data_IF_508313622833
#
_entry.id   IF_508313622833
#
_cell.length_a   1.000
_cell.length_b   1.000
_cell.length_c   1.000
_cell.angle_alpha   90.00
_cell.angle_beta   90.00
_cell.angle_gamma   90.00
#
_symmetry.space_group_name_H-M   'P 1'
#
loop_
_entity.id
_entity.type
_entity.pdbx_description
1 polymer ?
#
# COMPACT_ATOMS: atom_id res chain seq x y z
N UNK A 1 -19.49 12.80 1.49
CA UNK A 1 -18.63 13.45 2.34
C UNK A 1 -16.94 11.97 1.95
N UNK A 2 -16.32 12.41 2.46
CA UNK A 2 -14.65 11.43 1.73
C UNK A 2 -14.61 9.89 3.21
N UNK A 3 -14.07 9.30 3.00
CA UNK A 3 -14.37 7.94 3.81
C UNK A 3 -13.71 8.21 5.21
N UNK A 4 -13.08 9.36 4.84
CA UNK A 4 -11.91 9.47 6.18
C UNK A 4 -13.14 10.22 7.17
N UNK A 5 -13.88 10.75 6.84
CA UNK A 5 -14.83 11.64 7.33
C UNK A 5 -15.95 10.98 8.62
N UNK A 6 -16.13 9.57 8.20
CA UNK A 6 -17.24 8.49 8.74
C UNK A 6 -16.65 7.71 9.48
N UNK A 7 -14.96 7.73 9.80
CA UNK A 7 -14.59 6.87 10.96
C UNK A 7 -14.61 7.26 12.36
N UNK A 8 -14.74 6.03 12.74
CA UNK A 8 -15.32 6.23 14.73
C UNK A 8 -13.34 6.55 14.96
N UNK A 9 -13.61 6.54 16.43
CA UNK A 9 -12.01 6.92 17.62
C UNK A 9 -11.55 5.34 17.33
N UNK A 10 -11.90 4.39 17.31
CA UNK A 10 -11.18 2.85 17.21
C UNK A 10 -10.77 3.09 15.85
N UNK A 11 -11.04 3.29 14.62
CA UNK A 11 -10.52 3.25 13.14
C UNK A 11 -9.75 4.18 13.47
N UNK A 12 -9.61 5.23 14.18
CA UNK A 12 -8.52 6.15 13.89
C UNK A 12 -7.16 5.92 15.09
N UNK A 13 -7.49 4.47 15.32
CA UNK A 13 -6.48 4.12 16.34
C UNK A 13 -5.59 3.57 15.09
N UNK A 14 -6.34 2.76 14.55
CA UNK A 14 -5.44 1.87 13.61
C UNK A 14 -4.68 2.68 12.32
N UNK A 15 -5.97 3.17 11.77
CA UNK A 15 -5.03 4.65 11.07
C UNK A 15 -3.72 5.01 11.42
N UNK A 16 -3.55 5.27 12.77
CA UNK A 16 -2.34 5.67 13.68
C UNK A 16 -1.56 5.02 13.37
N UNK A 17 -1.78 3.80 13.63
CA UNK A 17 -0.82 1.93 14.02
C UNK A 17 -0.43 1.81 12.57
N UNK A 18 -1.49 1.85 11.45
CA UNK A 18 -0.85 1.92 10.02
C UNK A 18 0.00 2.68 9.34
N UNK A 19 -0.06 3.80 9.54
CA UNK A 19 0.43 4.62 9.50
C UNK A 19 2.05 4.70 9.80
N UNK A 20 2.46 4.46 11.47
CA UNK A 20 3.12 4.61 11.66
C UNK A 20 4.06 3.17 11.06
N UNK A 21 3.34 1.82 10.85
CA UNK A 21 4.01 0.83 10.65
C UNK A 21 4.66 0.67 9.08
N UNK A 22 3.67 1.79 8.66
CA UNK A 22 3.95 2.01 6.87
C UNK A 22 5.10 3.14 6.92
N UNK A 23 5.78 4.19 7.77
CA UNK A 23 6.66 4.84 7.41
C UNK A 23 7.70 4.39 8.61
N UNK A 24 7.78 3.57 9.48
CA UNK A 24 8.90 3.46 10.25
C UNK A 24 10.26 2.65 9.56
N UNK A 25 9.74 1.86 8.71
CA UNK A 25 10.86 1.26 8.44
C UNK A 25 11.94 2.06 7.37
N UNK A 26 11.41 2.84 6.60
CA UNK A 26 12.18 4.11 5.80
C UNK A 26 12.80 4.74 6.60
N UNK A 27 12.39 5.22 7.72
CA UNK A 27 12.66 5.97 8.94
C UNK A 27 14.24 5.55 9.27
N UNK A 28 13.74 4.06 9.47
CA UNK A 28 15.17 2.88 9.90
C UNK A 28 15.90 3.11 9.06
N UNK A 29 15.47 2.39 7.94
CA UNK A 29 16.70 2.94 6.93
C UNK A 29 17.65 3.79 6.13
N UNK A 30 16.33 5.28 6.90
CA UNK A 30 17.46 6.00 6.26
C UNK A 30 18.53 6.39 7.52
N UNK A 31 18.61 6.59 9.00
CA UNK A 31 19.29 6.44 9.66
C UNK A 31 20.52 5.26 9.78
N UNK A 32 19.65 4.42 9.23
CA UNK A 32 21.07 2.95 9.21
C UNK A 32 21.39 3.11 8.01
N UNK A 33 21.05 3.79 6.99
CA UNK A 33 21.98 3.88 5.88
C UNK A 33 21.93 2.33 4.88
N UNK A 34 20.62 1.51 5.55
CA UNK A 34 20.40 0.45 4.81
C UNK A 34 19.70 0.33 3.50
N UNK A 35 19.33 -0.55 3.13
CA UNK A 35 18.34 -0.78 1.82
C UNK A 35 17.33 -0.35 1.71
N UNK A 36 16.53 0.33 0.84
CA UNK A 36 15.57 0.75 0.95
C UNK A 36 14.40 0.02 -0.22
N UNK A 37 14.82 -0.84 -0.46
CA UNK A 37 14.20 -2.19 -1.15
C UNK A 37 13.93 -3.01 0.35
N UNK A 38 14.32 -3.33 1.31
CA UNK A 38 14.81 -3.87 2.25
C UNK A 38 13.55 -3.18 3.28
N UNK A 39 13.24 -2.23 3.27
CA UNK A 39 12.74 -1.33 4.01
C UNK A 39 11.22 -1.29 3.56
N UNK A 40 10.71 -1.31 1.95
CA UNK A 40 9.50 -1.61 1.71
C UNK A 40 9.05 -2.94 1.89
N UNK A 41 9.90 -3.81 1.83
CA UNK A 41 9.31 -5.38 2.14
C UNK A 41 9.33 -5.32 4.15
N UNK A 42 9.72 -4.55 4.09
CA UNK A 42 9.36 -4.60 5.99
C UNK A 42 8.18 -4.03 6.07
N UNK A 43 8.21 -2.56 6.00
CA UNK A 43 6.88 -1.33 5.07
C UNK A 43 5.65 -2.55 5.08
N UNK A 44 5.69 -3.33 4.05
CA UNK A 44 4.00 -4.17 3.17
C UNK A 44 3.69 -5.03 4.48
N UNK A 45 5.12 -5.89 4.98
CA UNK A 45 4.93 -6.51 5.67
C UNK A 45 4.04 -6.23 6.86
N UNK A 46 4.45 -5.05 7.99
CA UNK A 46 3.87 -4.47 8.83
C UNK A 46 2.63 -3.95 8.24
N UNK A 47 1.97 -3.28 7.13
CA UNK A 47 1.30 -3.20 6.84
C UNK A 47 -0.18 -4.05 7.21
N UNK A 48 0.59 -5.33 6.32
CA UNK A 48 -0.18 -6.48 5.86
C UNK A 48 -0.82 -6.84 7.32
N UNK A 49 0.09 -7.16 8.47
CA UNK A 49 0.07 -7.77 9.52
C UNK A 49 -0.95 -6.83 10.43
N UNK A 50 -0.86 -5.32 10.07
CA UNK A 50 -1.76 -4.85 10.59
C UNK A 50 -3.52 -4.89 10.34
N UNK A 51 -3.37 -5.07 8.94
CA UNK A 51 -4.47 -5.61 8.13
C UNK A 51 -5.13 -6.42 8.17
N UNK A 52 -4.22 -7.73 8.39
CA UNK A 52 -4.54 -9.65 9.04
C UNK A 52 -5.43 -9.36 10.59
N UNK A 53 -4.25 -8.27 11.60
CA UNK A 53 -5.41 -8.28 12.63
C UNK A 53 -6.85 -7.66 12.95
N UNK A 54 -6.47 -6.82 12.15
CA UNK A 54 -7.92 -5.93 11.69
C UNK A 54 -9.28 -6.89 11.38
N UNK A 55 -8.82 -7.67 10.41
CA UNK A 55 -9.59 -9.04 9.93
C UNK A 55 -10.15 -9.82 10.72
N UNK A 56 -9.32 -10.25 11.96
CA UNK A 56 -9.26 -11.51 12.83
C UNK A 56 -10.11 -10.78 13.78
N UNK A 57 -9.81 -9.38 14.22
CA UNK A 57 -10.44 -8.87 15.49
C UNK A 57 -12.21 -8.57 15.14
N UNK A 58 -12.24 -8.49 13.54
CA UNK A 58 -13.80 -7.80 13.30
C UNK A 58 -14.06 -8.97 12.43
N UNK A 59 -13.57 -10.34 12.35
CA UNK A 59 -14.33 -11.12 11.62
C UNK A 59 -14.56 -11.14 10.32
N UNK A 60 -14.20 -9.83 9.52
CA UNK A 60 -14.14 -9.87 8.12
C UNK A 60 -12.66 -10.26 7.40
N UNK A 61 -13.67 -10.65 5.98
CA UNK A 61 -11.98 -10.80 5.30
C UNK A 61 -11.56 -9.57 4.74
N UNK A 62 -10.02 -9.42 4.58
CA UNK A 62 -9.46 -8.59 4.84
C UNK A 62 -9.86 -7.44 3.23
N UNK A 63 -10.17 -8.15 2.78
CA UNK A 63 -10.60 -7.56 1.03
C UNK A 63 -12.28 -7.02 1.49
N UNK A 64 -12.81 -7.22 2.07
CA UNK A 64 -14.17 -6.61 2.39
C UNK A 64 -14.27 -5.89 3.60
N UNK A 65 -13.20 -5.48 4.03
CA UNK A 65 -12.34 -4.97 5.46
C UNK A 65 -12.48 -3.34 4.78
N UNK A 66 -13.09 -2.68 6.24
CA UNK A 66 -12.83 -1.33 5.78
C UNK A 66 -11.43 -0.74 5.72
N UNK A 67 -10.55 -1.14 5.75
CA UNK A 67 -9.31 -0.06 5.58
C UNK A 67 -9.33 -0.82 3.80
N UNK A 68 -9.32 -1.77 3.77
CA UNK A 68 -9.43 -1.73 1.75
C UNK A 68 -10.51 -0.80 1.36
N UNK A 69 -11.58 -0.92 2.26
CA UNK A 69 -12.34 0.00 1.85
C UNK A 69 -12.44 1.79 1.54
N UNK A 70 -11.32 2.09 2.27
CA UNK A 70 -11.19 3.94 2.68
C UNK A 70 -9.48 3.61 2.00
N UNK A 71 -8.90 3.06 1.97
CA UNK A 71 -7.71 3.22 1.51
C UNK A 71 -7.36 2.74 -0.11
N UNK A 72 -8.03 2.01 -0.74
CA UNK A 72 -7.98 0.94 -1.53
C UNK A 72 -8.22 2.14 -3.04
N UNK A 73 -7.53 1.82 -4.20
CA UNK A 73 -8.13 2.57 -5.55
C UNK A 73 -9.60 2.49 -5.82
N UNK A 74 -10.66 2.80 -6.01
CA UNK A 74 -11.96 2.81 -6.46
C UNK A 74 -12.13 4.00 -8.03
N UNK A 75 -11.75 3.31 -9.06
CA UNK A 75 -11.80 3.96 -10.27
C UNK A 75 -13.00 4.97 -10.62
N UNK A 76 -14.01 4.89 -10.10
CA UNK A 76 -15.31 5.16 -10.26
C UNK A 76 -15.38 6.81 -9.57
N UNK A 77 -14.25 6.69 -8.57
CA UNK A 77 -14.00 8.10 -7.56
C UNK A 77 -13.24 8.13 -7.61
N UNK A 78 -12.09 7.94 -8.38
CA UNK A 78 -10.66 7.98 -8.49
C UNK A 78 -9.97 9.46 -8.71
N UNK A 79 -11.09 9.87 -9.45
CA UNK A 79 -10.89 11.38 -10.34
C UNK A 79 -11.08 12.42 -9.88
N UNK A 80 -11.76 12.04 -8.81
CA UNK A 80 -12.08 13.68 -7.75
C UNK A 80 -11.05 13.68 -6.54
N UNK A 81 -10.80 15.28 -6.64
CA UNK A 81 -9.64 15.62 -5.79
C UNK A 81 -9.38 14.89 -4.20
N UNK A 82 -10.63 15.00 -4.03
CA UNK A 82 -10.83 14.04 -2.23
C UNK A 82 -10.65 12.88 -2.17
N UNK A 83 -10.52 12.11 -3.60
CA UNK A 83 -10.21 10.16 -3.35
C UNK A 83 -8.77 10.16 -3.52
N UNK A 84 -7.83 11.35 -4.24
CA UNK A 84 -6.45 11.41 -5.22
C UNK A 84 -5.26 10.50 -4.32
N UNK A 85 -6.02 10.65 -2.78
CA UNK A 85 -4.88 9.86 -1.78
C UNK A 85 -4.56 8.43 -1.80
N UNK A 86 -5.73 7.81 -2.43
CA UNK A 86 -5.79 6.17 -2.75
C UNK A 86 -4.95 5.56 -3.51
N UNK A 87 -4.35 6.27 -4.74
CA UNK A 87 -3.19 6.37 -5.59
C UNK A 87 -1.83 5.67 -5.26
N UNK A 88 -1.90 6.34 -3.49
CA UNK A 88 -0.66 6.53 -3.02
C UNK A 88 -0.62 5.06 -2.06
N UNK A 89 -2.07 5.51 -0.92
CA UNK A 89 -2.24 4.44 0.40
C UNK A 89 -2.80 3.39 -0.35
N UNK A 90 -3.01 2.78 -1.43
CA UNK A 90 -3.34 1.46 -1.97
C UNK A 90 -2.01 0.89 -1.92
N UNK A 91 -1.34 0.88 -2.16
CA UNK A 91 0.61 0.42 -1.76
C UNK A 91 0.87 -0.51 -0.55
N UNK A 92 0.04 -0.33 0.03
CA UNK A 92 0.81 -0.70 1.62
C UNK A 92 -1.11 -1.89 1.83
N UNK A 93 -1.92 -1.88 0.64
CA UNK A 93 -2.96 -2.95 1.32
C UNK A 93 -2.98 -4.14 0.31
N UNK A 94 -3.52 -5.41 0.86
CA UNK A 94 -3.20 -6.41 0.44
C UNK A 94 -4.61 -7.26 0.31
N UNK A 95 -4.88 -7.96 -0.44
CA UNK A 95 -6.12 -8.99 -0.91
C UNK A 95 -6.25 -10.07 0.66
N UNK A 96 -4.50 -10.54 1.00
CA UNK A 96 -3.91 -11.25 1.44
C UNK A 96 -2.86 -11.91 1.65
N UNK A 97 -2.27 -13.12 2.75
CA UNK A 97 -1.28 -13.06 2.35
C UNK A 97 -0.34 -13.25 1.30
N UNK A 98 -0.99 -14.73 0.44
CA UNK A 98 -0.29 -14.66 -0.73
C UNK A 98 -0.07 -14.03 -1.63
N UNK A 99 -0.67 -12.68 -1.61
CA UNK A 99 -0.75 -11.70 -2.34
C UNK A 99 0.37 -10.55 -1.82
N UNK A 100 0.77 -10.64 -0.11
CA UNK A 100 1.82 -9.69 0.21
C UNK A 100 3.44 -10.58 -0.31
N UNK A 101 3.40 -12.00 0.20
CA UNK A 101 4.15 -12.68 -0.03
C UNK A 101 5.06 -12.68 -1.85
N UNK A 102 3.81 -12.88 -3.20
CA UNK A 102 3.83 -12.00 -3.90
C UNK A 102 5.11 -11.05 -4.27
N UNK A 103 4.39 -10.05 -3.81
CA UNK A 103 5.27 -8.38 -4.02
C UNK A 103 6.55 -8.39 -3.13
N UNK A 104 6.02 -8.82 -2.19
CA UNK A 104 7.92 -9.00 -1.31
C UNK A 104 8.79 -9.81 -2.03
N UNK A 105 8.42 -10.96 -2.45
CA UNK A 105 9.11 -11.91 -3.21
C UNK A 105 9.52 -11.18 -4.77
N UNK A 106 8.88 -10.48 -5.22
CA UNK A 106 9.49 -9.80 -6.52
C UNK A 106 10.42 -8.74 -5.90
N UNK A 107 10.02 -7.89 -4.90
CA UNK A 107 10.89 -6.66 -4.12
C UNK A 107 12.35 -7.33 -3.96
N UNK A 108 12.18 -8.98 -3.23
CA UNK A 108 13.34 -9.41 -2.73
C UNK A 108 14.27 -10.27 -3.71
N UNK A 109 13.39 -10.52 -4.52
CA UNK A 109 14.62 -11.13 -5.97
C UNK A 109 15.29 -10.74 -6.72
N UNK A 110 14.25 -9.20 -7.41
CA UNK A 110 14.45 -8.56 -8.46
C UNK A 110 14.71 -6.84 -7.81
N UNK A 111 13.94 -6.56 -6.95
CA UNK A 111 13.87 -4.91 -6.35
C UNK A 111 15.71 -4.76 -5.72
N UNK A 112 15.74 -5.77 -4.64
CA UNK A 112 17.36 -5.82 -3.77
C UNK A 112 18.36 -5.97 -4.88
N UNK A 113 18.64 -6.46 -5.40
CA UNK A 113 19.93 -6.12 -6.94
C UNK A 113 19.44 -5.31 -7.93
N UNK A 114 18.12 -4.74 -8.11
CA UNK A 114 17.89 -3.52 -8.92
C UNK A 114 18.87 -2.13 -8.16
N UNK A 115 18.48 -2.09 -6.66
CA UNK A 115 18.55 -1.03 -6.00
C UNK A 115 20.18 -0.96 -6.06
N UNK A 116 20.91 -2.21 -5.55
CA UNK A 116 22.17 -2.25 -5.30
C UNK A 116 23.10 -1.61 -6.52
N UNK A 117 22.52 -1.42 -7.75
CA UNK A 117 22.80 -1.19 -9.25
C UNK A 117 22.65 0.26 -9.19
N UNK A 118 21.56 0.92 -8.91
CA UNK A 118 21.17 2.37 -9.20
C UNK A 118 21.31 2.98 -8.58
N UNK A 119 21.36 2.61 -6.67
CA UNK A 119 21.41 2.92 -5.84
C UNK A 119 19.36 3.41 -5.40
N UNK A 120 19.45 3.59 -3.66
CA UNK A 120 17.94 3.91 -3.29
C UNK A 120 16.92 4.58 -3.89
N UNK A 121 18.00 5.89 -4.46
CA UNK A 121 16.54 7.21 -4.49
C UNK A 121 16.56 6.71 -6.39
N UNK A 122 17.14 6.10 -6.89
CA UNK A 122 16.87 5.79 -8.45
C UNK A 122 15.93 4.61 -8.33
N UNK A 123 15.83 3.81 -7.32
CA UNK A 123 14.95 2.85 -7.21
C UNK A 123 13.58 3.15 -6.86
N UNK A 124 13.56 4.15 -5.82
CA UNK A 124 12.59 4.43 -4.71
C UNK A 124 11.40 5.47 -6.22
N UNK A 125 12.09 5.93 -7.08
CA UNK A 125 11.83 6.43 -8.13
C UNK A 125 10.88 5.82 -9.14
N UNK A 126 11.79 4.68 -9.58
CA UNK A 126 11.18 4.15 -10.28
C UNK A 126 9.95 3.26 -9.79
N UNK A 127 10.14 2.47 -8.48
CA UNK A 127 8.72 1.81 -7.46
C UNK A 127 7.84 2.52 -7.50
N UNK A 128 7.64 4.26 -6.73
CA UNK A 128 6.77 5.05 -6.95
C UNK A 128 6.08 5.45 -8.78
N UNK A 129 6.94 5.47 -9.60
CA UNK A 129 6.51 5.66 -10.79
C UNK A 129 5.68 4.25 -11.37
N UNK A 130 6.46 3.04 -11.09
CA UNK A 130 5.55 2.11 -11.73
C UNK A 130 4.11 1.81 -10.59
N UNK A 131 4.12 2.25 -9.14
CA UNK A 131 3.16 1.82 -8.54
C UNK A 131 1.96 3.04 -8.82
N UNK A 132 2.24 4.34 -9.02
CA UNK A 132 1.32 5.26 -9.66
C UNK A 132 0.73 5.06 -11.50
N UNK A 133 1.62 4.29 -12.02
CA UNK A 133 1.59 4.26 -13.44
C UNK A 133 0.55 2.74 -13.90
N UNK A 134 0.65 2.30 -12.97
CA UNK A 134 -0.12 0.86 -12.78
C UNK A 134 -1.61 1.28 -12.74
N UNK A 135 -2.03 2.24 -11.04
CA UNK A 135 -3.15 2.63 -10.50
C UNK A 135 -3.80 3.44 -11.62
N UNK A 136 -2.93 4.05 -12.04
CA UNK A 136 -3.42 5.07 -13.66
C UNK A 136 -4.07 4.58 -14.58
N UNK A 137 -3.24 3.32 -14.88
CA UNK A 137 -3.37 2.74 -16.06
C UNK A 137 -4.86 1.73 -16.01
N UNK A 138 -5.05 0.76 -14.72
CA UNK A 138 -5.98 0.53 -13.85
C UNK A 138 -7.45 1.18 -14.02
N UNK A 139 -7.21 2.37 -13.75
CA UNK A 139 -8.39 3.58 -13.33
C UNK A 139 -8.68 4.11 -14.98
N UNK A 140 -7.95 4.03 -15.81
CA UNK A 140 -8.58 4.26 -17.05
C UNK A 140 -9.18 3.31 -18.21
N UNK A 141 -9.09 2.25 -17.82
CA UNK A 141 -8.78 0.74 -18.45
C UNK A 141 -10.50 0.43 -17.96
N UNK A 142 -10.99 0.83 -16.11
CA UNK A 142 -11.86 0.25 -16.18
C UNK A 142 -12.46 1.19 -15.06
N UNK A 143 -12.78 2.21 -15.75
CA UNK A 143 -13.67 3.55 -15.36
C UNK A 143 -14.87 3.59 -14.52
N UNK A 144 -15.99 2.53 -14.59
CA UNK A 144 -17.01 2.42 -13.71
C UNK A 144 -16.55 0.83 -12.85
N UNK A 145 -15.31 0.72 -12.37
CA UNK A 145 -15.65 -0.09 -11.58
C UNK A 145 -15.81 0.44 -10.02
N UNK A 146 -16.74 -0.18 -9.44
CA UNK A 146 -16.49 -0.15 -7.96
C UNK A 146 -15.71 -0.63 -7.28
N UNK A 147 -15.12 -1.75 -7.07
CA UNK A 147 -13.87 -2.84 -6.95
C UNK A 147 -12.82 -2.09 -6.15
N UNK A 148 -12.30 -1.68 -4.93
CA UNK A 148 -11.61 -1.58 -4.64
C UNK A 148 -10.07 -2.50 -5.29
N UNK A 149 -8.90 -1.71 -5.82
CA UNK A 149 -7.77 -2.05 -6.07
C UNK A 149 -6.96 -2.14 -5.08
N UNK A 150 -5.50 -2.96 -4.54
CA UNK A 150 -4.58 -2.96 -3.56
C UNK A 150 -3.62 -3.74 -4.22
N UNK A 151 -2.57 -3.41 -4.02
CA UNK A 151 -1.24 -3.81 -3.68
C UNK A 151 0.03 -2.92 -4.31
N UNK A 152 1.18 -3.02 -4.53
CA UNK A 152 2.31 -2.86 -4.75
C UNK A 152 2.92 -3.11 -5.81
N UNK A 153 1.84 -4.60 -6.67
CA UNK A 153 1.96 -5.42 -7.82
C UNK A 153 2.28 -4.28 -9.50
N UNK A 154 1.90 -3.11 -9.32
CA UNK A 154 2.30 -2.24 -10.60
C UNK A 154 3.62 -1.63 -10.46
N UNK A 155 4.38 -1.97 -9.11
CA UNK A 155 5.81 -1.11 -8.87
C UNK A 155 6.91 -1.95 -9.52
#
# INVERSE_FOLDING_TARGET
MSALGELGIFEHIFVIVLFVCCISPYISAYRGNTSVALATILSLMLASFVQFAVSVIQGVPVEMGWIVSVFGVRPSIATSPMESYRFITSAWLHAGWIHTLGNILVIGLVGIPLEQRMGGKRWMTVYILGLLGGNIAWVFTHPDSMIPTVGASGA
#
